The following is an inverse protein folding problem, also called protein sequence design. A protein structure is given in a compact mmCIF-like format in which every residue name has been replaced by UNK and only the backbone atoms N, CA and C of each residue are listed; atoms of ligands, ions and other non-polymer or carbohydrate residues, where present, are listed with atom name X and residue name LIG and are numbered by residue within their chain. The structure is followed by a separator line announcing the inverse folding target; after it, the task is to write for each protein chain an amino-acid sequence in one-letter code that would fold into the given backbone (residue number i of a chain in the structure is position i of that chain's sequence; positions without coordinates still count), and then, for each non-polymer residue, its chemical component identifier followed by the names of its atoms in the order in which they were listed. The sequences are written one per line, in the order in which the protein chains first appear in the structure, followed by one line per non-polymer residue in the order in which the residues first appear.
data_IF_116322311926
#
_entry.id   IF_116322311926
#
_cell.length_a   1.000
_cell.length_b   1.000
_cell.length_c   1.000
_cell.angle_alpha   90.00
_cell.angle_beta   90.00
_cell.angle_gamma   90.00
#
_symmetry.space_group_name_H-M   'P 1'
#
loop_
_entity.id
_entity.type
_entity.pdbx_description
1 polymer ?
#
# COMPACT_ATOMS: atom_id res chain seq x y z
N UNK A 1 9.10 21.88 -15.13
CA UNK A 1 8.26 21.05 -16.13
C UNK A 1 9.77 20.13 -15.62
N UNK A 2 9.26 19.04 -15.31
CA UNK A 2 10.05 17.70 -14.57
C UNK A 2 10.33 17.07 -15.79
N UNK A 3 11.83 16.94 -15.70
CA UNK A 3 12.52 16.13 -16.29
C UNK A 3 12.23 14.44 -16.52
N UNK A 4 12.14 14.03 -17.94
CA UNK A 4 11.96 12.54 -18.04
C UNK A 4 12.91 11.64 -17.07
N UNK A 5 13.82 12.03 -16.74
CA UNK A 5 14.75 11.56 -15.91
C UNK A 5 14.46 11.42 -14.28
N UNK A 6 13.76 12.50 -13.98
CA UNK A 6 13.34 12.82 -12.65
C UNK A 6 11.73 11.89 -12.46
N UNK A 7 11.03 11.97 -13.23
CA UNK A 7 9.71 11.00 -13.62
C UNK A 7 10.13 9.44 -13.30
N UNK A 8 10.99 9.38 -14.19
CA UNK A 8 11.48 7.73 -14.30
C UNK A 8 12.09 7.67 -12.74
N UNK A 9 13.19 8.12 -11.85
CA UNK A 9 13.09 7.86 -10.78
C UNK A 9 12.54 8.15 -9.45
N UNK A 10 10.96 8.75 -9.67
CA UNK A 10 10.27 9.05 -9.02
C UNK A 10 9.19 7.40 -8.84
N UNK A 11 9.05 6.83 -10.21
CA UNK A 11 8.74 5.65 -10.57
C UNK A 11 9.42 4.52 -10.16
N UNK A 12 10.44 4.23 -9.97
CA UNK A 12 10.91 3.56 -9.68
C UNK A 12 11.22 3.50 -7.74
N UNK A 13 11.53 4.73 -7.25
CA UNK A 13 11.12 4.83 -6.08
C UNK A 13 9.98 4.36 -5.22
N UNK A 14 8.77 4.23 -6.04
CA UNK A 14 7.34 3.74 -5.88
C UNK A 14 7.25 2.34 -5.84
N UNK A 15 8.00 1.78 -6.84
CA UNK A 15 8.04 0.41 -7.26
C UNK A 15 9.00 -0.19 -6.08
N UNK A 16 9.76 0.41 -5.62
CA UNK A 16 10.75 -0.37 -4.52
C UNK A 16 10.30 0.31 -3.68
N UNK A 17 9.46 0.69 -3.37
CA UNK A 17 8.72 1.52 -1.58
C UNK A 17 7.70 0.28 -1.72
N UNK A 18 7.12 -0.04 -2.96
CA UNK A 18 5.82 -0.81 -2.83
C UNK A 18 6.24 -2.19 -2.41
N UNK A 19 7.42 -2.51 -3.12
CA UNK A 19 7.85 -4.22 -3.13
C UNK A 19 8.54 -4.38 -1.29
N UNK A 20 8.47 -2.97 -1.06
CA UNK A 20 9.39 -3.38 0.32
C UNK A 20 8.10 -3.20 1.31
N UNK A 21 7.17 -2.59 1.43
CA UNK A 21 5.82 -2.58 2.14
C UNK A 21 4.76 -3.97 2.02
N UNK A 22 5.21 -4.48 0.81
CA UNK A 22 3.96 -5.77 0.77
C UNK A 22 4.09 -6.98 1.88
N UNK A 23 5.73 -7.41 1.96
CA UNK A 23 6.35 -7.98 2.75
C UNK A 23 5.80 -7.17 4.14
N UNK A 24 5.80 -6.07 4.54
CA UNK A 24 5.70 -6.06 5.89
C UNK A 24 4.69 -5.78 6.56
N UNK A 25 3.20 -5.85 5.23
CA UNK A 25 1.90 -6.10 5.73
C UNK A 25 1.72 -7.11 5.59
N UNK A 26 2.00 -8.19 5.26
CA UNK A 26 1.89 -10.09 5.42
C UNK A 26 2.78 -10.24 6.48
N UNK A 27 3.85 -9.67 6.77
CA UNK A 27 4.41 -10.23 8.31
C UNK A 27 3.26 -9.38 9.04
N UNK A 28 2.53 -8.27 8.87
CA UNK A 28 1.99 -7.77 10.49
C UNK A 28 0.59 -8.63 10.29
N UNK A 29 -0.07 -8.87 9.04
CA UNK A 29 -1.14 -9.67 9.44
C UNK A 29 -0.39 -11.04 9.87
N UNK A 30 0.33 -11.67 9.51
CA UNK A 30 1.28 -13.10 9.96
C UNK A 30 1.46 -12.91 12.13
N UNK A 31 1.86 -11.42 12.11
CA UNK A 31 1.99 -11.39 13.45
C UNK A 31 0.72 -11.64 14.54
N UNK A 32 -0.33 -10.85 13.94
CA UNK A 32 -1.60 -10.54 14.11
C UNK A 32 -2.71 -11.76 14.62
N UNK A 33 -2.29 -12.78 13.56
CA UNK A 33 -2.94 -13.83 13.71
C UNK A 33 -2.44 -14.84 14.86
N UNK A 34 -0.88 -14.99 14.75
CA UNK A 34 -0.14 -15.75 15.56
C UNK A 34 -0.48 -15.56 16.98
N UNK A 35 -0.37 -14.18 17.65
CA UNK A 35 -0.94 -13.89 18.45
C UNK A 35 -2.40 -13.93 19.16
N UNK A 36 -3.01 -14.73 18.76
CA UNK A 36 -4.40 -14.87 18.65
C UNK A 36 -5.02 -13.49 18.84
N UNK A 37 -4.71 -12.15 18.37
CA UNK A 37 -5.33 -11.27 18.72
C UNK A 37 -6.87 -10.82 17.73
N UNK A 38 -6.61 -11.75 16.59
CA UNK A 38 -8.07 -12.11 16.06
C UNK A 38 -9.22 -12.94 16.92
N UNK A 39 -8.66 -13.95 17.80
CA UNK A 39 -9.37 -15.19 18.58
C UNK A 39 -10.01 -14.12 19.81
N UNK A 40 -9.59 -13.32 20.49
CA UNK A 40 -10.00 -12.83 21.35
C UNK A 40 -10.59 -11.46 21.07
N UNK A 41 -11.15 -11.26 19.51
CA UNK A 41 -12.04 -10.06 18.85
C UNK A 41 -12.95 -10.47 18.51
N UNK A 42 -14.07 -9.85 18.49
CA UNK A 42 -15.62 -10.28 18.03
C UNK A 42 -15.42 -10.19 16.42
N UNK A 43 -16.29 -11.13 16.02
CA UNK A 43 -16.34 -11.43 14.80
C UNK A 43 -16.09 -10.14 13.73
N UNK A 44 -17.07 -8.78 13.96
CA UNK A 44 -17.41 -7.85 13.61
C UNK A 44 -16.10 -7.12 13.50
N UNK A 45 -14.97 -7.32 13.84
CA UNK A 45 -14.06 -6.39 14.07
C UNK A 45 -12.47 -7.19 13.24
N UNK A 46 -12.70 -8.72 13.66
CA UNK A 46 -12.07 -9.30 12.19
C UNK A 46 -12.22 -9.05 11.15
N UNK A 47 -13.69 -8.60 10.92
CA UNK A 47 -14.14 -8.70 9.58
C UNK A 47 -13.26 -7.29 9.00
N UNK A 48 -13.49 -6.14 9.92
CA UNK A 48 -12.69 -5.03 9.70
C UNK A 48 -11.86 -5.07 9.37
N UNK A 49 -10.92 -5.60 10.37
CA UNK A 49 -9.38 -5.82 9.97
C UNK A 49 -8.88 -6.90 8.94
N UNK A 50 -9.60 -7.29 8.32
CA UNK A 50 -9.69 -8.69 7.14
C UNK A 50 -10.16 -7.38 5.89
N UNK A 51 -10.86 -6.21 6.08
CA UNK A 51 -10.88 -5.98 4.94
C UNK A 51 -9.73 -4.67 4.84
N UNK A 52 -9.90 -4.05 5.90
CA UNK A 52 -8.20 -3.36 5.94
C UNK A 52 -7.41 -3.54 5.60
N UNK A 53 -7.00 -4.89 5.08
CA UNK A 53 -5.74 -5.90 4.78
C UNK A 53 -5.99 -6.26 3.09
N UNK A 54 -7.11 -5.92 2.75
CA UNK A 54 -7.40 -6.50 1.45
C UNK A 54 -7.26 -5.13 0.95
N UNK A 55 -7.77 -3.65 1.60
CA UNK A 55 -7.69 -2.37 1.14
C UNK A 55 -5.73 -2.03 0.93
N UNK A 56 -5.31 -2.46 1.99
CA UNK A 56 -3.58 -2.41 2.19
C UNK A 56 -2.78 -2.86 0.71
N UNK A 57 -3.55 -4.59 0.25
CA UNK A 57 -3.03 -5.17 -0.59
C UNK A 57 -3.13 -3.93 -2.00
N UNK A 58 -4.45 -4.18 -1.92
CA UNK A 58 -5.19 -3.73 -3.53
C UNK A 58 -4.24 -2.13 -3.61
N UNK A 59 -4.12 -1.16 -2.31
CA UNK A 59 -3.49 -0.09 -2.78
C UNK A 59 -2.22 -0.06 -2.97
N UNK A 60 -1.51 -1.22 -2.45
CA UNK A 60 0.12 -1.30 -2.98
C UNK A 60 0.14 -1.84 -4.01
N UNK A 61 -0.86 -2.47 -4.65
CA UNK A 61 -0.85 -3.32 -6.14
C UNK A 61 -0.91 -2.45 -7.03
N UNK A 62 -2.31 -1.19 -7.05
CA UNK A 62 -2.62 0.02 -7.62
C UNK A 62 -1.46 0.66 -7.64
N UNK A 63 -0.84 0.90 -6.64
CA UNK A 63 0.82 2.12 -6.49
C UNK A 63 1.58 1.22 -7.59
N UNK A 64 2.35 0.23 -7.26
CA UNK A 64 3.10 -0.60 -7.93
C UNK A 64 2.56 -0.60 -9.69
N UNK A 65 1.53 -0.84 -9.56
CA UNK A 65 1.06 -1.01 -11.15
C UNK A 65 1.50 0.85 -11.85
N UNK A 66 0.22 1.09 -11.45
CA UNK A 66 0.82 2.85 -11.86
C UNK A 66 1.74 2.93 -11.89
N UNK A 67 2.89 2.64 -10.74
CA UNK A 67 4.25 3.13 -11.05
C UNK A 67 4.85 2.64 -12.26
N UNK A 68 4.71 1.21 -12.55
CA UNK A 68 5.53 0.84 -13.67
C UNK A 68 4.63 0.75 -14.93
N UNK A 69 3.58 1.68 -14.84
CA UNK A 69 3.13 2.18 -16.33
C UNK A 69 3.18 3.46 -16.44
N UNK A 70 4.02 4.17 -15.25
CA UNK A 70 4.50 5.60 -15.83
C UNK A 70 5.96 5.78 -15.86
N UNK A 71 6.84 4.13 -16.00
CA UNK A 71 8.11 4.03 -16.96
C UNK A 71 7.60 3.93 -18.02
N UNK A 72 6.73 3.41 -18.60
CA UNK A 72 6.28 3.69 -20.07
C UNK A 72 6.60 5.01 -20.65
N UNK A 73 6.76 5.14 -21.77
CA UNK A 73 7.34 6.51 -22.58
C UNK A 73 5.96 6.65 -22.91
N UNK A 74 4.70 7.20 -22.25
CA UNK A 74 3.30 7.57 -22.46
C UNK A 74 3.16 8.85 -21.91
N UNK A 75 2.22 10.00 -22.78
CA UNK A 75 2.13 10.80 -22.42
C UNK A 75 1.58 11.47 -20.99
N UNK A 76 0.96 10.45 -20.56
CA UNK A 76 0.16 10.60 -19.17
C UNK A 76 0.63 9.92 -18.03
N UNK A 77 2.73 10.07 -18.14
CA UNK A 77 3.20 10.03 -17.13
C UNK A 77 3.20 10.84 -15.83
N UNK A 78 2.91 11.79 -15.95
CA UNK A 78 2.93 12.36 -14.71
C UNK A 78 1.51 12.36 -13.88
N UNK A 79 0.31 12.10 -14.70
CA UNK A 79 -1.25 12.04 -13.93
C UNK A 79 -0.40 10.30 -13.42
N UNK A 80 -0.48 9.61 -14.09
CA UNK A 80 -0.06 8.18 -13.52
C UNK A 80 0.55 8.11 -11.77
N UNK A 81 2.14 8.61 -12.19
CA UNK A 81 2.97 8.78 -10.93
C UNK A 81 2.08 9.75 -9.41
N UNK A 82 1.36 10.68 -10.57
CA UNK A 82 0.32 11.66 -8.94
C UNK A 82 -0.33 10.66 -8.36
N UNK A 83 -1.31 9.99 -9.53
CA UNK A 83 -2.39 8.87 -8.86
C UNK A 83 -1.49 7.94 -8.00
N UNK A 84 -0.31 7.22 -8.30
CA UNK A 84 0.29 6.21 -7.93
C UNK A 84 0.84 6.47 -6.40
N UNK A 85 0.82 8.08 -6.02
CA UNK A 85 1.50 8.91 -4.96
C UNK A 85 0.03 8.87 -3.96
N UNK A 86 -0.52 9.19 -4.81
CA UNK A 86 -2.14 9.39 -3.66
C UNK A 86 -2.27 7.85 -3.27
N UNK A 87 -2.41 6.66 -4.31
CA UNK A 87 -2.35 5.62 -3.56
C UNK A 87 -1.61 4.85 -2.37
N UNK A 88 -0.56 5.22 -2.26
CA UNK A 88 0.56 5.30 -1.86
C UNK A 88 0.33 6.13 -0.17
N UNK A 89 -0.39 6.98 -0.15
CA UNK A 89 -0.55 7.95 0.51
C UNK A 89 -1.97 7.42 1.73
N UNK A 90 -2.76 6.93 0.53
CA UNK A 90 -3.85 6.14 1.16
C UNK A 90 -3.42 4.80 2.17
N UNK A 91 -2.58 3.92 1.22
CA UNK A 91 -1.85 2.77 2.25
C UNK A 91 -1.48 3.03 3.60
N UNK A 92 -0.61 4.40 3.74
CA UNK A 92 -0.47 4.70 5.24
C UNK A 92 -1.41 4.57 5.82
N UNK A 93 -2.22 5.41 5.59
CA UNK A 93 -3.92 6.13 6.37
C UNK A 93 -4.31 4.67 6.84
N UNK A 94 -4.26 3.69 5.84
CA UNK A 94 -5.22 2.74 6.20
C UNK A 94 -4.32 1.64 6.87
N UNK A 95 -2.94 1.81 6.87
CA UNK A 95 -2.38 0.99 7.89
C UNK A 95 -1.87 1.43 9.01
N UNK A 96 -1.83 3.16 8.86
CA UNK A 96 -2.34 3.40 10.35
C UNK A 96 -3.33 2.58 11.38
N UNK A 97 -4.57 3.26 10.31
CA UNK A 97 -5.59 2.49 11.38
C UNK A 97 -5.56 1.22 11.35
N UNK A 98 -5.18 0.38 10.65
CA UNK A 98 -5.27 -1.22 11.17
C UNK A 98 -4.44 -1.56 12.29
N UNK A 99 -3.33 -0.43 12.63
CA UNK A 99 -2.38 -0.70 13.79
C UNK A 99 -3.13 -0.42 14.84
N UNK A 100 -3.93 0.84 14.30
CA UNK A 100 -4.27 1.08 15.67
C UNK A 100 -5.82 0.33 16.39
N UNK A 101 -5.85 -0.29 15.17
CA UNK A 101 -7.23 -0.50 15.73
C UNK A 101 -6.70 -2.14 16.15
N UNK A 102 -5.67 -2.79 15.81
CA UNK A 102 -4.88 -4.00 16.74
C UNK A 102 -4.34 -3.80 18.25
N UNK A 103 -4.20 -2.44 18.26
CA UNK A 103 -3.45 -2.14 19.65
C UNK A 103 -4.55 -1.97 20.58
N UNK A 104 -5.50 -1.32 20.17
CA UNK A 104 -6.65 -1.10 21.19
C UNK A 104 -7.73 -1.94 21.43
#
# INVERSE_FOLDING_TARGET
MTSIAELNDIALTLLQVTGLLLPVVFLTANFVKNEGVFDEISDKRQNKLSKLFIYMVLSLSVTGFLATLGILRWSIKESLLFTSVLFLASFFLVYGIFIYWITK
#
